data_IF_914617621687
#
_entry.id   IF_914617621687
#
_cell.length_a   1.000
_cell.length_b   1.000
_cell.length_c   1.000
_cell.angle_alpha   90.00
_cell.angle_beta   90.00
_cell.angle_gamma   90.00
#
_symmetry.space_group_name_H-M   'P 1'
#
loop_
_entity.id
_entity.type
_entity.pdbx_description
1 polymer ?
#
# COMPACT_ATOMS: atom_id res chain seq x y z
N UNK A 1 1.38 10.63 -68.45
CA UNK A 1 2.00 10.12 -67.02
C UNK A 1 1.24 8.82 -66.83
N UNK A 2 1.60 7.00 -66.68
CA UNK A 2 1.05 5.86 -66.97
C UNK A 2 0.13 6.33 -66.18
N UNK A 3 -0.87 5.39 -65.86
CA UNK A 3 -2.12 4.64 -65.15
C UNK A 3 -0.99 3.57 -63.96
N UNK A 4 -0.06 3.02 -64.48
CA UNK A 4 0.54 2.15 -63.59
C UNK A 4 1.63 2.52 -62.36
N UNK A 5 2.31 4.00 -63.15
CA UNK A 5 2.57 4.52 -62.26
C UNK A 5 2.21 5.26 -61.05
N UNK A 6 0.78 5.80 -61.24
CA UNK A 6 0.30 6.21 -60.49
C UNK A 6 -0.25 5.20 -59.16
N UNK A 7 -0.97 3.82 -59.73
CA UNK A 7 -1.03 2.75 -58.45
C UNK A 7 0.20 2.37 -57.89
N UNK A 8 1.37 2.28 -58.12
CA UNK A 8 2.85 1.87 -57.53
C UNK A 8 2.98 3.61 -56.39
N UNK A 9 2.61 4.49 -56.87
CA UNK A 9 2.76 5.88 -55.90
C UNK A 9 2.42 6.02 -55.29
N UNK A 10 0.85 5.42 -55.25
CA UNK A 10 -0.19 5.85 -54.69
C UNK A 10 -0.31 4.31 -53.11
N UNK A 11 0.25 3.06 -53.65
CA UNK A 11 0.70 1.87 -52.74
C UNK A 11 1.88 2.37 -52.09
N UNK A 12 2.57 2.99 -52.47
CA UNK A 12 3.66 3.54 -51.69
C UNK A 12 3.35 4.32 -50.32
N UNK A 13 2.90 5.15 -50.71
CA UNK A 13 2.26 6.15 -49.74
C UNK A 13 1.41 5.67 -49.38
N UNK A 14 0.12 4.70 -49.23
CA UNK A 14 -0.11 3.95 -48.55
C UNK A 14 0.66 3.10 -47.35
N UNK A 15 1.52 2.39 -47.73
CA UNK A 15 2.62 1.68 -46.86
C UNK A 15 3.53 2.44 -46.01
N UNK A 16 4.26 3.51 -46.71
CA UNK A 16 4.79 4.92 -45.64
C UNK A 16 3.40 5.77 -44.65
N UNK A 17 2.29 5.53 -44.84
CA UNK A 17 0.99 6.07 -43.82
C UNK A 17 0.69 5.39 -42.55
N UNK A 18 1.08 3.77 -43.54
CA UNK A 18 0.63 2.69 -42.39
C UNK A 18 1.53 2.78 -41.39
N UNK A 19 3.13 2.54 -42.03
CA UNK A 19 4.34 2.16 -41.04
C UNK A 19 4.56 3.61 -40.08
N UNK A 20 4.12 4.64 -40.74
CA UNK A 20 4.01 5.93 -39.93
C UNK A 20 2.95 5.60 -38.60
N UNK A 21 1.75 5.57 -39.21
CA UNK A 21 0.81 5.33 -37.62
C UNK A 21 1.01 4.10 -36.84
N UNK A 22 1.65 3.26 -37.75
CA UNK A 22 1.51 1.92 -36.34
C UNK A 22 2.57 2.65 -35.51
N UNK A 23 4.07 2.98 -35.89
CA UNK A 23 5.06 3.69 -35.47
C UNK A 23 4.69 5.06 -34.41
N UNK A 24 3.90 5.70 -34.92
CA UNK A 24 3.29 6.96 -33.84
C UNK A 24 2.70 5.96 -32.72
N UNK A 25 1.62 5.22 -33.65
CA UNK A 25 0.36 4.53 -32.20
C UNK A 25 1.89 3.40 -31.16
N UNK A 26 2.33 2.53 -31.77
CA UNK A 26 3.54 2.21 -30.48
C UNK A 26 4.26 3.36 -29.66
N UNK A 27 4.58 4.46 -30.47
CA UNK A 27 5.24 5.81 -30.04
C UNK A 27 4.32 6.45 -28.62
N UNK A 28 2.65 6.92 -28.59
CA UNK A 28 2.03 7.12 -28.26
C UNK A 28 1.47 6.36 -27.43
N UNK A 29 1.64 5.21 -26.99
CA UNK A 29 1.19 4.27 -26.19
C UNK A 29 -0.60 4.09 -26.48
N UNK A 30 -0.87 4.43 -27.94
CA UNK A 30 -1.98 3.98 -28.10
C UNK A 30 -2.76 2.14 -28.56
N UNK A 31 -1.86 1.52 -27.75
CA UNK A 31 -2.13 -0.20 -28.47
C UNK A 31 -2.42 0.01 -26.43
N UNK A 32 -3.72 -0.67 -26.24
CA UNK A 32 -4.16 -0.59 -24.74
C UNK A 32 -3.80 -1.22 -24.01
N UNK A 33 -2.97 -2.38 -24.38
CA UNK A 33 -3.09 -3.70 -23.95
C UNK A 33 -1.47 -3.04 -23.38
N UNK A 34 -0.08 -2.84 -24.00
CA UNK A 34 1.07 -2.41 -23.70
C UNK A 34 1.14 -1.45 -22.30
N UNK A 35 -0.43 -0.45 -22.50
CA UNK A 35 -0.02 1.00 -21.76
C UNK A 35 -1.06 0.11 -20.29
N UNK A 36 -1.66 -0.84 -20.77
CA UNK A 36 -1.95 -1.80 -18.93
C UNK A 36 -1.18 -2.32 -18.73
N UNK A 37 -0.58 -3.23 -19.09
CA UNK A 37 0.87 -3.86 -18.38
C UNK A 37 2.01 -2.77 -17.72
N UNK A 38 2.16 -1.88 -18.44
CA UNK A 38 2.92 -1.01 -17.62
C UNK A 38 2.56 -0.38 -16.77
N UNK A 39 1.37 0.04 -16.65
CA UNK A 39 0.37 0.82 -15.74
C UNK A 39 0.76 -0.40 -14.49
N UNK A 40 0.75 -1.22 -14.80
CA UNK A 40 0.43 -2.26 -13.80
C UNK A 40 1.62 -2.54 -12.82
N UNK A 41 2.78 -2.64 -13.94
CA UNK A 41 4.28 -2.44 -13.18
C UNK A 41 4.51 -1.31 -12.24
N UNK A 42 4.63 -0.12 -12.95
CA UNK A 42 4.44 0.36 -12.22
C UNK A 42 3.81 0.74 -10.91
N UNK A 43 2.32 0.73 -10.91
CA UNK A 43 1.60 0.45 -9.43
C UNK A 43 2.25 -0.61 -8.99
N UNK A 44 2.64 -1.74 -9.09
CA UNK A 44 3.07 -3.02 -8.20
C UNK A 44 4.74 -2.54 -7.58
N UNK A 45 5.33 -1.74 -8.47
CA UNK A 45 6.31 -1.25 -8.02
C UNK A 45 6.28 -0.01 -6.88
N UNK A 46 5.64 0.49 -6.92
CA UNK A 46 4.74 1.59 -6.07
C UNK A 46 4.42 0.99 -4.44
N UNK A 47 3.54 -0.34 -4.78
CA UNK A 47 3.10 -0.85 -3.80
C UNK A 47 4.44 -2.19 -2.85
N UNK A 48 5.42 -2.28 -4.01
CA UNK A 48 6.16 -2.58 -3.00
C UNK A 48 7.49 -2.08 -2.25
N UNK A 49 7.57 -0.89 -3.19
CA UNK A 49 8.02 0.21 -2.26
C UNK A 49 7.68 0.78 -0.96
N UNK A 50 6.83 0.62 -0.99
CA UNK A 50 5.59 1.54 0.59
C UNK A 50 5.32 0.48 1.52
N UNK A 51 5.64 -0.97 0.99
CA UNK A 51 6.18 -2.28 2.00
C UNK A 51 7.12 -2.23 3.06
N UNK A 52 7.77 -2.02 1.86
CA UNK A 52 9.70 -2.03 1.68
C UNK A 52 10.12 -0.79 3.15
N UNK A 53 9.54 -0.21 2.62
CA UNK A 53 10.19 1.38 2.94
C UNK A 53 9.47 1.10 4.79
N UNK A 54 7.91 1.13 4.62
CA UNK A 54 7.54 1.14 6.41
C UNK A 54 8.37 0.24 7.27
N UNK A 55 8.74 -1.45 6.63
CA UNK A 55 9.31 -2.77 7.22
C UNK A 55 10.61 -2.40 7.35
N UNK A 56 11.59 -1.61 6.82
CA UNK A 56 12.73 -1.62 6.62
C UNK A 56 12.72 -0.41 8.19
N UNK A 57 11.86 0.58 8.07
CA UNK A 57 12.21 1.27 9.37
C UNK A 57 11.98 0.56 10.32
N UNK A 58 10.88 -0.12 10.55
CA UNK A 58 10.65 -1.24 11.59
C UNK A 58 11.73 -2.19 11.62
N UNK A 59 12.80 -2.81 11.01
CA UNK A 59 13.85 -3.32 11.03
C UNK A 59 14.81 -2.93 12.01
N UNK A 60 14.92 -1.37 11.43
CA UNK A 60 15.79 -0.68 12.07
C UNK A 60 16.04 -0.12 13.48
N UNK A 61 14.82 0.04 14.16
CA UNK A 61 13.98 0.57 15.08
C UNK A 61 13.80 -0.88 16.07
N UNK A 62 13.19 -1.60 15.80
CA UNK A 62 12.67 -2.82 16.65
C UNK A 62 13.54 -4.31 15.76
N UNK A 63 14.77 -3.91 15.93
CA UNK A 63 15.13 -5.14 15.19
C UNK A 63 15.38 -6.18 17.01
N UNK A 64 15.57 -7.67 16.01
CA UNK A 64 15.64 -9.55 17.05
C UNK A 64 14.16 -9.54 17.40
N UNK A 65 13.08 -8.62 16.74
CA UNK A 65 11.62 -9.08 17.02
C UNK A 65 10.98 -10.05 15.80
N UNK A 66 9.75 -10.53 17.01
CA UNK A 66 8.77 -11.47 15.95
C UNK A 66 8.00 -10.59 15.81
N UNK A 67 7.46 -10.90 14.14
CA UNK A 67 6.40 -9.94 14.21
C UNK A 67 5.19 -10.74 13.23
N UNK A 68 3.80 -10.16 13.34
CA UNK A 68 2.69 -10.42 12.30
C UNK A 68 2.44 -9.56 11.70
N UNK A 69 1.99 -10.09 10.29
CA UNK A 69 1.43 -9.25 9.77
C UNK A 69 -0.35 -9.86 9.22
N UNK A 70 -1.06 -8.53 9.54
CA UNK A 70 -2.50 -8.77 9.51
C UNK A 70 -3.31 -8.70 8.05
N UNK A 71 -3.77 -9.07 7.76
CA UNK A 71 -3.73 -9.30 6.22
C UNK A 71 -5.52 -9.68 6.17
N UNK A 72 -6.15 -9.21 4.85
CA UNK A 72 -7.58 -9.48 4.41
C UNK A 72 -7.85 -11.18 4.17
N UNK A 73 -9.02 -11.98 4.12
CA UNK A 73 -9.10 -12.93 4.07
C UNK A 73 -8.54 -13.04 2.34
N UNK A 74 -8.32 -14.41 1.75
CA UNK A 74 -7.55 -14.59 0.38
C UNK A 74 -6.82 -14.02 -0.25
N UNK A 75 -5.70 -12.95 0.62
CA UNK A 75 -4.97 -12.21 0.45
C UNK A 75 -3.67 -12.83 -0.55
N UNK A 76 -3.64 -14.34 -0.61
CA UNK A 76 -2.88 -15.16 -1.43
C UNK A 76 -2.94 -15.06 -3.07
N UNK A 77 -4.86 -15.21 -3.13
CA UNK A 77 -5.05 -14.78 -3.90
C UNK A 77 -5.11 -13.63 -4.71
N UNK A 78 -5.31 -12.73 -3.92
CA UNK A 78 -4.96 -11.35 -4.08
C UNK A 78 -3.36 -10.20 -4.86
N UNK A 79 -3.26 -10.64 -6.14
CA UNK A 79 -1.74 -10.43 -6.49
C UNK A 79 -1.25 -9.12 -5.50
N UNK A 80 -2.18 -7.73 -5.33
CA UNK A 80 -1.48 -6.82 -5.05
C UNK A 80 -1.40 -6.92 -3.14
N UNK A 81 -2.08 -7.85 -2.61
CA UNK A 81 -1.90 -7.83 -1.02
C UNK A 81 -0.51 -9.08 -0.79
N UNK A 82 -0.80 -9.91 -1.65
CA UNK A 82 0.72 -10.82 -2.20
C UNK A 82 1.86 -9.73 -1.86
N UNK A 83 1.73 -9.41 -2.99
CA UNK A 83 2.92 -8.23 -3.09
C UNK A 83 3.20 -7.40 -1.36
N UNK A 84 1.73 -7.02 -1.25
CA UNK A 84 2.35 -5.90 0.17
C UNK A 84 3.50 -6.84 0.98
N UNK A 85 2.99 -8.24 1.32
CA UNK A 85 3.69 -9.09 2.16
C UNK A 85 4.75 -9.70 1.85
N UNK A 86 4.79 -9.83 0.34
CA UNK A 86 6.21 -10.36 0.49
C UNK A 86 7.31 -9.05 0.47
N UNK A 87 6.35 -7.21 0.17
CA UNK A 87 7.24 -6.51 0.53
C UNK A 87 7.96 -5.98 1.26
N UNK A 88 6.63 -6.13 2.77
CA UNK A 88 7.17 -6.36 4.02
C UNK A 88 8.30 -7.00 4.60
N UNK A 89 8.25 -8.79 3.81
CA UNK A 89 9.07 -9.53 4.16
C UNK A 89 10.65 -9.10 3.89
N UNK A 90 10.76 -8.37 2.70
CA UNK A 90 11.81 -8.24 2.03
C UNK A 90 12.36 -6.77 3.00
N UNK A 91 11.58 -6.21 3.29
CA UNK A 91 11.92 -5.13 4.24
C UNK A 91 12.62 -4.81 5.27
N UNK A 92 11.99 -6.34 6.11
CA UNK A 92 12.48 -6.90 7.58
C UNK A 92 13.67 -7.53 7.26
N UNK A 93 13.79 -8.02 6.26
CA UNK A 93 15.49 -9.00 5.83
C UNK A 93 15.43 -10.11 7.05
N UNK A 94 16.82 -10.00 7.75
CA UNK A 94 16.84 -10.51 9.16
C UNK A 94 16.57 -10.30 9.97
N UNK A 95 16.69 -8.82 10.12
CA UNK A 95 16.42 -8.11 11.77
C UNK A 95 14.91 -8.41 11.95
N UNK A 96 14.18 -8.90 11.42
CA UNK A 96 12.65 -9.09 11.99
C UNK A 96 11.84 -10.24 11.73
N UNK A 97 11.47 -10.81 12.34
CA UNK A 97 11.08 -12.54 11.68
C UNK A 97 9.72 -12.48 12.04
N UNK A 98 9.31 -12.27 10.52
CA UNK A 98 7.95 -12.76 10.04
C UNK A 98 7.22 -14.41 10.75
N UNK A 99 6.67 -14.93 11.92
CA UNK A 99 6.35 -15.34 12.73
C UNK A 99 4.70 -16.14 12.45
N UNK A 100 4.14 -14.99 11.93
CA UNK A 100 2.72 -15.24 12.05
C UNK A 100 2.56 -14.29 10.69
N UNK A 101 1.47 -15.01 9.78
CA UNK A 101 0.71 -13.98 8.48
C UNK A 101 -1.40 -14.21 9.06
N UNK A 102 -2.06 -13.64 9.48
CA UNK A 102 -3.07 -13.54 9.99
C UNK A 102 -4.34 -12.70 9.38
N UNK A 103 -5.03 -13.59 8.19
CA UNK A 103 -6.23 -13.32 7.79
C UNK A 103 -7.65 -12.95 8.92
N UNK A 104 -8.03 -11.86 8.44
CA UNK A 104 -8.84 -11.27 9.63
C UNK A 104 -10.42 -11.46 8.75
N UNK A 105 -10.82 -12.76 8.80
CA UNK A 105 -12.23 -12.99 8.47
C UNK A 105 -13.29 -12.18 9.48
N UNK A 106 -14.28 -11.26 8.51
CA UNK A 106 -15.37 -10.49 9.32
C UNK A 106 -16.39 -11.36 8.35
N UNK A 107 -17.41 -11.10 9.73
CA UNK A 107 -18.84 -11.49 9.30
C UNK A 107 -19.57 -10.35 8.26
N UNK A 108 -19.80 -11.05 6.90
CA UNK A 108 -20.38 -9.83 5.94
C UNK A 108 -21.56 -10.61 5.85
N UNK A 109 -22.47 -11.52 6.92
CA UNK A 109 -23.72 -12.00 6.47
C UNK A 109 -24.72 -10.58 7.06
N UNK A 110 -24.39 -9.80 7.66
CA UNK A 110 -25.21 -8.66 8.09
C UNK A 110 -25.07 -7.56 6.51
N UNK A 111 -24.23 -7.36 5.81
CA UNK A 111 -23.92 -6.89 5.11
C UNK A 111 -24.93 -7.05 3.37
N UNK A 112 -25.91 -6.16 2.70
CA UNK A 112 -26.41 -6.78 1.52
C UNK A 112 -25.70 -7.49 0.63
N UNK A 113 -26.37 -7.97 -0.31
CA UNK A 113 -25.45 -8.91 -1.70
C UNK A 113 -25.47 -7.74 -2.41
N UNK A 114 -23.88 -7.56 -2.93
CA UNK A 114 -23.72 -6.57 -4.14
C UNK A 114 -22.79 -5.12 -3.36
N UNK A 115 -22.61 -5.10 -2.40
CA UNK A 115 -21.87 -4.03 -1.20
C UNK A 115 -21.29 -4.81 -0.58
N UNK A 116 -19.98 -5.26 -1.00
CA UNK A 116 -18.81 -5.68 -0.44
C UNK A 116 -18.24 -4.47 0.72
N UNK A 117 -18.62 -4.04 2.12
CA UNK A 117 -18.23 -2.85 2.69
C UNK A 117 -16.23 -3.26 2.55
N UNK A 118 -15.78 -2.17 2.83
CA UNK A 118 -14.42 -2.11 2.98
C UNK A 118 -13.76 -2.77 4.35
N UNK A 119 -12.73 -3.49 4.38
CA UNK A 119 -12.72 -4.34 5.40
C UNK A 119 -12.32 -3.37 6.93
N UNK A 120 -11.90 -2.03 6.92
CA UNK A 120 -12.15 -1.13 7.72
C UNK A 120 -13.05 -0.71 8.36
N UNK A 121 -14.82 -0.90 7.27
CA UNK A 121 -16.02 -0.63 8.15
C UNK A 121 -16.25 -1.99 8.45
N UNK A 122 -16.09 -2.89 8.54
CA UNK A 122 -16.22 -4.11 9.32
C UNK A 122 -15.88 -4.63 10.62
N UNK A 123 -14.15 -4.66 10.53
CA UNK A 123 -13.46 -5.18 11.35
C UNK A 123 -13.46 -4.54 12.74
N UNK A 124 -13.69 -5.06 13.73
CA UNK A 124 -13.68 -5.20 15.43
C UNK A 124 -12.59 -5.06 15.85
N UNK A 125 -12.69 -3.94 16.78
CA UNK A 125 -11.04 -4.32 17.91
C UNK A 125 -11.58 -5.89 18.28
N UNK A 126 -12.30 -6.65 18.50
CA UNK A 126 -13.04 -8.27 18.74
C UNK A 126 -11.91 -8.99 17.98
N UNK A 127 -11.98 -9.05 16.81
CA UNK A 127 -11.37 -9.68 15.37
C UNK A 127 -9.98 -9.21 15.91
N UNK A 128 -9.31 -7.94 16.12
CA UNK A 128 -7.57 -7.36 15.95
C UNK A 128 -7.24 -7.95 17.50
N UNK A 129 -8.18 -7.81 18.39
CA UNK A 129 -7.78 -8.42 20.18
C UNK A 129 -7.62 -10.30 19.90
N UNK A 130 -8.38 -10.77 19.12
CA UNK A 130 -8.41 -11.63 18.80
C UNK A 130 -6.73 -12.47 18.40
N UNK A 131 -6.62 -11.73 16.82
CA UNK A 131 -5.38 -12.30 16.57
C UNK A 131 -4.24 -11.98 17.24
N UNK A 132 -3.71 -10.55 17.62
CA UNK A 132 -3.07 -10.60 19.04
C UNK A 132 -2.72 -11.86 20.17
N UNK A 133 -4.16 -12.26 20.83
CA UNK A 133 -3.96 -13.11 22.05
C UNK A 133 -3.27 -14.22 21.32
N UNK A 134 -3.98 -14.72 20.19
CA UNK A 134 -2.80 -15.94 19.04
C UNK A 134 -1.56 -15.81 19.24
N UNK A 135 -1.25 -14.53 19.47
CA UNK A 135 0.22 -14.14 18.61
C UNK A 135 1.45 -13.40 19.74
N UNK A 136 0.77 -13.59 21.17
CA UNK A 136 1.61 -12.74 22.02
C UNK A 136 2.71 -12.76 22.01
N UNK A 137 3.69 -13.56 21.42
CA UNK A 137 4.87 -13.43 20.86
C UNK A 137 5.11 -12.53 20.02
N UNK A 138 4.73 -11.93 18.80
CA UNK A 138 5.03 -10.95 18.27
C UNK A 138 4.38 -10.06 18.56
N UNK A 139 5.97 -8.76 18.95
CA UNK A 139 5.80 -7.90 19.42
C UNK A 139 5.90 -7.02 18.36
N UNK A 140 5.87 -7.28 16.63
CA UNK A 140 5.79 -6.00 16.04
C UNK A 140 4.79 -6.50 15.42
N UNK A 141 3.78 -5.89 14.83
CA UNK A 141 2.38 -5.79 14.21
C UNK A 141 2.26 -5.07 12.98
N UNK A 142 2.10 -5.40 11.53
CA UNK A 142 1.79 -5.02 10.84
C UNK A 142 0.00 -5.13 10.22
N UNK A 143 -0.33 -4.18 10.07
CA UNK A 143 -1.67 -4.36 9.45
C UNK A 143 -1.65 -3.67 7.92
N UNK A 144 -1.76 -4.52 7.10
CA UNK A 144 -2.20 -3.96 5.81
C UNK A 144 -3.83 -3.44 5.42
N UNK A 145 -4.29 -4.20 6.30
CA UNK A 145 -5.78 -3.65 6.16
C UNK A 145 -6.70 -2.79 7.26
N UNK A 146 -5.64 -1.83 7.80
CA UNK A 146 -5.89 -0.60 8.44
C UNK A 146 -6.58 -0.93 10.04
N UNK A 147 -7.38 -0.24 10.56
CA UNK A 147 -7.78 0.00 12.37
C UNK A 147 -9.10 -0.42 12.15
N UNK A 148 -9.27 -1.28 13.22
CA UNK A 148 -11.22 -1.84 13.60
C UNK A 148 -11.61 -0.02 13.76
N UNK A 149 -12.85 -0.30 12.62
CA UNK A 149 -13.68 0.72 13.22
C UNK A 149 -14.14 1.72 14.39
N UNK A 150 -14.10 0.45 15.46
CA UNK A 150 -14.05 0.73 17.00
C UNK A 150 -12.71 0.40 17.90
N UNK A 151 -11.82 0.98 17.44
CA UNK A 151 -10.53 1.29 17.71
C UNK A 151 -10.44 1.53 19.12
N UNK A 152 -11.07 2.38 19.62
CA UNK A 152 -11.12 2.86 21.36
C UNK A 152 -11.62 1.34 22.02
N UNK A 153 -11.80 0.44 21.69
CA UNK A 153 -12.30 -0.59 22.15
C UNK A 153 -11.61 -1.37 22.14
N UNK A 154 -9.94 -1.60 21.50
CA UNK A 154 -9.19 -2.67 21.46
C UNK A 154 -8.35 -2.77 22.68
N UNK A 155 -8.06 -3.73 23.21
CA UNK A 155 -7.55 -4.06 24.22
C UNK A 155 -5.96 -3.60 24.48
N UNK A 156 -5.40 -3.66 23.68
CA UNK A 156 -3.81 -3.33 23.02
C UNK A 156 -3.37 -2.10 23.33
N UNK A 157 -4.54 -0.75 23.17
CA UNK A 157 -4.32 -0.19 23.90
C UNK A 157 -4.84 0.55 25.24
N UNK A 158 -4.85 -0.47 26.18
CA UNK A 158 -5.29 -0.33 27.45
C UNK A 158 -4.04 -0.88 27.83
N UNK A 159 -3.22 -1.64 27.25
CA UNK A 159 -2.12 -2.52 28.13
C UNK A 159 -0.84 -1.43 28.04
N UNK A 160 0.10 -2.05 29.04
CA UNK A 160 1.14 -1.15 29.58
C UNK A 160 2.47 -0.93 28.01
N UNK A 161 2.78 0.26 28.04
CA UNK A 161 3.98 0.57 26.75
C UNK A 161 4.68 -0.70 26.40
N UNK A 162 5.65 -1.33 28.06
CA UNK A 162 6.50 -2.59 27.68
C UNK A 162 5.87 -3.74 27.27
N UNK A 163 4.42 -3.88 27.17
CA UNK A 163 3.67 -4.93 27.11
C UNK A 163 3.21 -4.94 25.75
N UNK A 164 2.48 -3.54 25.50
CA UNK A 164 2.10 -3.47 24.10
C UNK A 164 2.63 -3.56 22.39
N UNK A 165 2.64 -4.38 21.69
CA UNK A 165 2.98 -4.40 20.66
C UNK A 165 3.42 -3.29 19.47
N UNK A 166 4.36 -3.18 19.22
CA UNK A 166 4.97 -1.96 18.12
C UNK A 166 3.95 -2.29 16.90
N UNK A 167 2.75 -1.49 16.82
CA UNK A 167 1.13 -1.17 15.63
C UNK A 167 2.25 -0.45 14.82
N UNK A 168 1.82 -1.09 13.38
CA UNK A 168 2.55 -0.38 12.42
C UNK A 168 1.07 -0.50 11.54
N UNK A 169 0.95 0.21 10.31
CA UNK A 169 -0.36 0.88 9.46
C UNK A 169 0.35 0.79 8.13
N UNK A 170 0.16 0.06 7.00
CA UNK A 170 0.64 0.59 5.69
C UNK A 170 -0.56 0.73 4.91
N UNK A 171 -1.45 0.42 5.29
CA UNK A 171 -2.72 1.40 4.15
C UNK A 171 -3.98 1.75 5.39
N UNK A 172 -3.53 2.97 6.31
CA UNK A 172 -4.64 3.47 6.94
C UNK A 172 -5.64 4.68 6.48
N UNK A 173 -6.56 4.73 6.95
CA UNK A 173 -7.30 6.21 6.86
C UNK A 173 -6.38 6.94 7.99
N UNK A 174 -5.69 8.52 7.47
CA UNK A 174 -5.39 9.30 8.61
C UNK A 174 -6.34 10.09 9.55
N UNK A 175 -7.50 9.97 9.13
CA UNK A 175 -8.52 10.53 9.86
C UNK A 175 -8.87 11.05 11.50
N UNK A 176 -8.62 9.54 12.17
CA UNK A 176 -8.59 9.35 13.51
C UNK A 176 -6.86 9.09 14.36
N UNK A 177 -6.04 8.76 13.51
CA UNK A 177 -4.83 8.71 14.50
C UNK A 177 -3.61 9.44 14.91
N UNK A 178 -4.23 10.81 14.74
CA UNK A 178 -3.33 11.66 15.22
C UNK A 178 -2.99 11.02 16.77
N UNK A 179 -4.38 10.86 17.59
CA UNK A 179 -3.26 10.68 19.28
C UNK A 179 -2.87 9.96 19.40
N UNK A 180 -3.57 8.35 18.68
CA UNK A 180 -2.60 7.02 18.49
C UNK A 180 -1.67 7.14 18.05
N UNK A 181 -1.02 8.05 16.93
CA UNK A 181 0.52 8.16 16.98
C UNK A 181 1.24 8.56 17.76
N UNK A 182 1.03 10.21 18.21
CA UNK A 182 1.43 10.96 19.23
C UNK A 182 1.36 9.94 20.42
N UNK A 183 0.27 9.15 20.78
CA UNK A 183 0.39 8.40 22.04
C UNK A 183 1.45 7.00 21.84
N UNK A 184 2.05 6.65 20.55
CA UNK A 184 3.05 5.94 20.82
C UNK A 184 2.34 3.89 20.44
N UNK A 185 0.75 4.30 20.60
CA UNK A 185 -0.09 2.99 20.20
C UNK A 185 0.15 2.84 18.66
N UNK A 186 0.27 3.65 17.71
CA UNK A 186 0.89 2.95 16.40
C UNK A 186 2.15 3.71 16.30
N UNK A 187 2.82 3.07 15.82
CA UNK A 187 4.82 3.54 16.08
C UNK A 187 4.85 3.86 14.20
N UNK A 188 4.24 3.67 14.01
CA UNK A 188 4.71 3.97 12.16
C UNK A 188 2.83 3.64 11.01
N UNK A 189 2.71 4.45 10.55
CA UNK A 189 2.11 4.55 9.27
C UNK A 189 1.93 5.50 7.91
N UNK A 190 1.70 4.98 7.02
CA UNK A 190 1.90 4.81 5.75
C UNK A 190 0.92 5.62 5.03
N UNK A 191 1.13 7.01 4.29
CA UNK A 191 0.07 7.69 4.18
C UNK A 191 0.33 8.18 2.79
N UNK A 192 -0.21 8.64 1.60
CA UNK A 192 -0.38 9.61 0.54
C UNK A 192 -0.03 10.67 1.12
N UNK A 193 0.82 11.62 0.16
CA UNK A 193 1.44 12.81 0.07
C UNK A 193 0.08 12.88 0.03
N UNK A 194 -0.32 14.59 0.57
CA UNK A 194 -1.87 15.05 -0.25
C UNK A 194 -1.32 15.86 -1.50
N UNK A 195 -2.31 15.88 -1.91
CA UNK A 195 -1.86 16.89 -3.47
C UNK A 195 -0.98 15.77 -4.44
N UNK A 196 -0.95 14.70 -4.13
CA UNK A 196 0.14 13.71 -5.12
C UNK A 196 -0.47 13.40 -6.28
N UNK A 197 0.30 13.54 -7.46
CA UNK A 197 -0.31 13.17 -8.78
C UNK A 197 0.22 11.70 -9.19
N UNK A 198 -0.78 11.00 -9.97
CA UNK A 198 -0.18 9.98 -10.57
C UNK A 198 1.04 10.23 -11.66
N UNK A 199 1.95 9.67 -11.86
CA UNK A 199 2.80 9.31 -12.73
C UNK A 199 2.41 8.07 -13.96
N UNK A 200 2.65 8.71 -15.07
CA UNK A 200 2.98 7.37 -16.01
C UNK A 200 4.49 6.86 -16.60
N UNK A 201 5.62 7.88 -15.29
CA UNK A 201 7.01 7.78 -15.71
C UNK A 201 7.27 6.25 -14.97
N UNK A 202 8.01 5.57 -15.47
CA UNK A 202 8.68 4.71 -14.69
C UNK A 202 9.13 5.23 -13.24
N UNK A 203 9.38 4.45 -12.28
CA UNK A 203 9.42 5.40 -11.16
C UNK A 203 11.18 4.56 -10.77
N UNK A 204 11.88 5.30 -10.21
CA UNK A 204 13.29 4.83 -10.10
C UNK A 204 13.47 3.93 -9.10
N UNK A 205 15.10 3.52 -9.88
CA UNK A 205 15.34 1.97 -9.23
C UNK A 205 15.89 2.04 -7.44
N UNK A 206 15.95 3.36 -6.89
CA UNK A 206 15.93 3.33 -5.49
C UNK A 206 14.55 3.32 -4.78
N UNK A 207 14.29 2.19 -3.91
CA UNK A 207 12.62 2.49 -3.19
C UNK A 207 12.31 3.71 -2.34
N UNK A 208 13.45 4.03 -1.52
CA UNK A 208 13.03 5.31 -0.96
C UNK A 208 12.58 5.85 -1.87
N UNK A 209 13.41 6.70 -3.00
CA UNK A 209 12.85 7.44 -3.87
C UNK A 209 11.71 7.81 -4.37
N UNK A 210 11.18 6.34 -4.14
CA UNK A 210 10.15 5.73 -5.27
C UNK A 210 8.65 6.10 -4.37
N UNK A 211 8.98 5.83 -2.90
CA UNK A 211 8.32 5.96 -1.73
C UNK A 211 7.97 7.62 -1.86
N UNK A 212 8.86 8.23 -1.95
CA UNK A 212 8.53 9.80 -1.60
C UNK A 212 7.93 10.39 -2.07
N UNK A 213 7.73 10.03 -3.73
CA UNK A 213 6.86 10.39 -4.61
C UNK A 213 5.38 10.31 -4.68
N UNK A 214 4.88 9.29 -3.71
CA UNK A 214 3.66 9.07 -3.61
C UNK A 214 3.30 9.10 -2.19
N UNK A 215 4.13 8.99 -0.95
CA UNK A 215 4.01 8.41 0.59
C UNK A 215 5.04 8.90 1.01
N UNK A 216 4.48 8.84 2.56
CA UNK A 216 5.44 9.57 3.35
C UNK A 216 4.72 8.55 4.68
N UNK A 217 6.26 8.04 5.57
CA UNK A 217 6.04 7.99 6.98
C UNK A 217 5.64 8.68 7.86
N UNK A 218 4.41 8.49 8.56
CA UNK A 218 4.46 9.59 9.68
C UNK A 218 4.29 8.53 10.93
N UNK A 219 5.11 9.07 12.06
CA UNK A 219 5.84 8.37 12.98
C UNK A 219 5.70 8.90 14.18
N UNK A 220 5.62 9.09 15.65
CA UNK A 220 5.67 9.68 16.61
C UNK A 220 6.43 10.80 16.47
N UNK A 221 7.81 10.56 16.15
CA UNK A 221 8.89 11.66 15.65
C UNK A 221 8.49 12.74 14.73
N UNK A 222 7.58 12.55 14.06
CA UNK A 222 7.65 13.48 13.12
C UNK A 222 6.43 13.96 12.73
N UNK A 223 5.23 13.24 13.80
CA UNK A 223 3.71 13.76 13.52
C UNK A 223 3.61 15.13 13.59
N UNK A 224 3.88 16.26 14.68
CA UNK A 224 3.73 17.50 14.77
C UNK A 224 4.57 18.44 13.60
N UNK A 225 5.09 17.88 12.79
CA UNK A 225 6.02 18.68 11.54
C UNK A 225 4.63 17.97 10.61
N UNK A 226 4.67 16.98 10.39
CA UNK A 226 3.75 16.35 9.12
C UNK A 226 2.09 17.31 9.51
N UNK A 227 1.75 17.35 11.00
CA UNK A 227 0.77 17.98 11.17
C UNK A 227 -0.11 19.61 10.47
N UNK A 228 1.80 20.14 10.67
CA UNK A 228 1.99 21.45 10.35
C UNK A 228 1.93 21.63 9.06
N UNK A 229 2.55 20.96 8.54
CA UNK A 229 2.65 20.89 7.05
C UNK A 229 1.32 20.61 6.11
N UNK A 230 0.37 19.75 6.69
CA UNK A 230 -0.50 19.08 6.05
C UNK A 230 -1.88 19.31 7.03
N UNK A 231 -2.28 20.72 7.06
CA UNK A 231 -3.28 20.65 8.39
C UNK A 231 -4.55 19.19 8.24
N UNK A 232 -4.44 19.41 6.70
CA UNK A 232 -6.15 18.32 6.52
C UNK A 232 -6.05 16.95 6.36
N UNK A 233 -4.66 16.32 6.72
CA UNK A 233 -4.37 15.37 7.03
C UNK A 233 -5.10 14.43 8.04
N UNK A 234 -5.02 15.25 9.13
CA UNK A 234 -5.52 14.93 10.40
C UNK A 234 -7.29 15.58 10.65
N UNK A 235 -7.99 15.01 10.64
CA UNK A 235 -9.24 15.51 11.49
C UNK A 235 -9.23 16.29 13.01
N UNK A 236 -9.46 17.26 13.27
CA UNK A 236 -9.77 18.00 14.16
C UNK A 236 -11.16 17.58 15.07
N UNK A 237 -10.61 16.56 15.89
CA UNK A 237 -11.36 16.29 17.10
C UNK A 237 -12.14 17.31 18.07
#
# INVERSE_FOLDING_TARGET
MDTSVKIFSLLGLITVIAFCTTAVLYRTDMVGEYSADRLAKIESRYNFCKGYVLAKYLAEKYPDRKAMIIVSPNYEEILRQKELVDSLKAGFGDSITVEAIVPISVDLSRYQHGKSPHIEEVMTAEDFDYAFEKHRECEVVVSIIGVPKDLDKMKVWTMEDYERPKIALLNSSTKYLEGAIKGKFVVASVHYIPGFKSSKRMPPGDPKKVFEERYMLVTPENIDQIRKKYERLFFKM
#
